data_IF_874869557226
#
_entry.id   IF_874869557226
#
_cell.length_a   1.000
_cell.length_b   1.000
_cell.length_c   1.000
_cell.angle_alpha   90.00
_cell.angle_beta   90.00
_cell.angle_gamma   90.00
#
_symmetry.space_group_name_H-M   'P 1'
#
loop_
_entity.id
_entity.type
_entity.pdbx_description
1 polymer ?
#
# COMPACT_ATOMS: atom_id res chain seq x y z
N UNK A 1 -0.67 5.79 -13.54
CA UNK A 1 0.43 5.20 -12.31
C UNK A 1 -0.45 5.02 -11.62
N UNK A 2 -0.56 4.19 -10.40
CA UNK A 2 -1.08 3.52 -9.49
C UNK A 2 -0.42 4.71 -7.95
N UNK A 3 -1.32 5.50 -7.68
CA UNK A 3 -0.70 6.29 -6.43
C UNK A 3 -1.02 5.79 -5.00
N UNK A 4 0.14 5.24 -4.13
CA UNK A 4 0.06 4.66 -3.37
C UNK A 4 0.14 5.99 -2.39
N UNK A 5 -0.99 5.44 -1.35
CA UNK A 5 -1.64 6.70 -0.15
C UNK A 5 -1.42 6.22 1.23
N UNK A 6 -0.86 7.23 2.25
CA UNK A 6 -1.19 6.78 3.63
C UNK A 6 -2.71 6.53 4.11
N UNK A 7 -2.60 4.96 4.37
CA UNK A 7 -3.87 4.64 4.89
C UNK A 7 -4.02 3.68 4.10
N UNK A 8 -4.15 3.35 2.65
CA UNK A 8 -4.26 2.24 1.88
C UNK A 8 -3.53 1.22 2.26
N UNK A 9 -4.02 0.19 2.11
CA UNK A 9 -4.24 -1.18 2.22
C UNK A 9 -3.24 -1.50 0.75
N UNK A 10 -1.86 -2.49 0.53
CA UNK A 10 -1.19 -2.70 -0.37
C UNK A 10 -1.29 -4.46 -0.50
N UNK A 11 -1.01 -5.18 -1.82
CA UNK A 11 -0.52 -6.43 -1.79
C UNK A 11 0.08 -6.36 -2.56
N UNK A 12 1.66 -7.25 -2.57
CA UNK A 12 2.52 -7.36 -3.76
C UNK A 12 3.45 -9.00 -3.68
N UNK A 13 3.39 -9.57 -4.76
CA UNK A 13 4.41 -10.70 -4.10
C UNK A 13 5.70 -10.64 -3.76
N UNK A 14 5.99 -9.95 -3.53
CA UNK A 14 7.16 -9.40 -2.53
C UNK A 14 7.01 -8.99 -1.10
N UNK A 15 5.77 -9.04 -0.61
CA UNK A 15 5.15 -8.80 0.72
C UNK A 15 4.82 -10.23 1.14
N UNK A 16 5.20 -10.44 2.11
CA UNK A 16 4.18 -11.45 3.36
C UNK A 16 3.40 -11.61 3.82
N UNK A 17 2.75 -10.12 4.28
CA UNK A 17 1.60 -10.20 3.88
C UNK A 17 0.79 -9.51 3.66
N UNK A 18 -0.42 -8.68 3.56
CA UNK A 18 -1.04 -7.32 2.94
C UNK A 18 -0.42 -6.50 3.91
N UNK A 19 -0.08 -4.71 3.66
CA UNK A 19 0.34 -3.89 4.56
C UNK A 19 0.14 -3.15 4.48
N UNK A 20 -0.37 -2.26 5.57
CA UNK A 20 -1.10 -0.37 5.72
C UNK A 20 -0.12 0.32 5.60
N UNK A 21 -0.46 1.19 4.77
CA UNK A 21 0.63 2.31 4.55
C UNK A 21 0.34 3.11 5.53
N UNK A 22 1.94 3.58 6.29
CA UNK A 22 1.71 4.48 7.57
C UNK A 22 2.13 5.89 6.34
N UNK A 23 3.13 5.88 5.80
CA UNK A 23 3.84 7.13 5.25
C UNK A 23 4.61 6.35 3.76
N UNK A 24 4.25 7.05 3.23
CA UNK A 24 5.28 6.87 1.60
C UNK A 24 6.57 8.52 1.57
N UNK A 25 7.93 8.06 1.12
CA UNK A 25 9.07 8.81 1.49
C UNK A 25 9.45 8.38 -0.10
N UNK A 26 9.73 9.77 -0.86
CA UNK A 26 10.47 9.36 -2.24
C UNK A 26 11.69 9.23 -1.64
N UNK A 27 12.51 8.93 -2.96
CA UNK A 27 13.77 8.68 -2.34
C UNK A 27 14.89 8.68 -3.85
N UNK A 28 14.68 9.60 -4.11
CA UNK A 28 15.26 9.06 -5.97
C UNK A 28 14.18 8.99 -6.79
N UNK A 29 14.44 7.88 -7.54
CA UNK A 29 13.50 7.49 -8.55
C UNK A 29 12.80 6.28 -8.04
N UNK A 30 13.03 6.30 -7.10
CA UNK A 30 12.32 5.34 -5.50
C UNK A 30 11.21 5.43 -4.77
N UNK A 31 10.56 4.91 -4.08
CA UNK A 31 9.51 5.09 -3.12
C UNK A 31 10.28 4.07 -1.90
N UNK A 32 10.10 5.06 -0.48
CA UNK A 32 10.53 3.92 0.43
C UNK A 32 8.82 3.83 1.49
N UNK A 33 8.34 2.89 1.35
CA UNK A 33 6.86 2.90 2.21
C UNK A 33 7.42 2.12 3.61
N UNK A 34 6.83 2.97 4.29
CA UNK A 34 6.85 2.71 5.59
C UNK A 34 5.50 1.96 6.06
N UNK A 35 5.17 1.12 5.98
CA UNK A 35 3.69 0.78 6.76
C UNK A 35 4.09 -0.48 7.89
N UNK A 36 2.68 -1.28 8.04
CA UNK A 36 2.16 -1.95 9.44
C UNK A 36 1.47 -3.23 8.71
N UNK A 37 2.16 -4.22 8.94
CA UNK A 37 1.43 -5.71 8.37
C UNK A 37 0.08 -5.63 8.61
N UNK A 38 -0.80 -6.40 8.43
CA UNK A 38 -2.37 -5.88 8.50
C UNK A 38 -2.35 -7.33 9.90
N UNK A 39 -1.93 -8.52 9.32
CA UNK A 39 -1.96 -9.54 10.68
C UNK A 39 -1.29 -9.79 11.89
N UNK A 40 0.35 -9.70 11.63
CA UNK A 40 1.43 -9.28 12.33
C UNK A 40 1.41 -8.49 13.08
N UNK A 41 0.73 -7.38 12.69
CA UNK A 41 1.16 -5.34 13.23
C UNK A 41 2.83 -5.70 13.39
N UNK A 42 3.19 -6.25 12.71
CA UNK A 42 4.87 -5.84 12.37
C UNK A 42 5.23 -4.91 11.55
N UNK A 43 5.67 -3.41 11.84
CA UNK A 43 6.31 -2.54 11.23
C UNK A 43 7.51 -2.99 9.72
N UNK A 44 6.88 -2.11 8.80
CA UNK A 44 7.84 -2.82 7.69
C UNK A 44 8.40 -1.67 6.65
N UNK A 45 9.62 -1.82 6.55
CA UNK A 45 9.83 -0.74 5.53
C UNK A 45 10.57 -1.21 4.21
N UNK A 46 9.78 -1.06 3.48
CA UNK A 46 9.93 -1.73 1.98
C UNK A 46 10.54 -0.41 1.12
N UNK A 47 10.96 -0.67 0.06
CA UNK A 47 11.92 0.12 -1.24
C UNK A 47 11.52 -0.28 -2.22
N UNK A 48 10.38 0.35 -2.69
CA UNK A 48 9.71 0.41 -4.12
C UNK A 48 10.14 1.00 -5.18
N UNK A 49 10.87 0.17 -5.79
CA UNK A 49 11.42 0.46 -7.28
C UNK A 49 10.31 0.86 -8.37
N UNK A 50 10.28 1.46 -9.58
CA UNK A 50 9.86 1.82 -10.84
C UNK A 50 9.04 0.59 -11.08
N UNK A 51 9.77 -0.55 -11.44
CA UNK A 51 9.25 -1.55 -11.41
C UNK A 51 8.59 -2.46 -10.44
N UNK A 52 8.89 -2.36 -9.27
CA UNK A 52 8.12 -2.78 -8.42
C UNK A 52 6.63 -2.13 -8.10
N UNK A 53 6.07 -1.02 -8.61
CA UNK A 53 5.19 -0.30 -8.55
C UNK A 53 4.34 -1.31 -9.55
N UNK A 54 4.79 -1.43 -10.79
CA UNK A 54 3.64 -2.03 -11.56
C UNK A 54 3.34 -3.38 -11.27
N UNK A 55 3.84 -3.98 -9.96
CA UNK A 55 3.67 -5.24 -9.14
C UNK A 55 2.60 -5.28 -8.09
N UNK A 56 2.45 -3.65 -7.35
CA UNK A 56 1.64 -3.35 -6.39
C UNK A 56 0.18 -3.28 -6.71
N UNK A 57 -0.59 -4.26 -6.30
CA UNK A 57 -2.12 -3.91 -5.78
C UNK A 57 -2.55 -3.39 -4.82
N UNK A 58 -3.11 -2.04 -4.99
CA UNK A 58 -3.50 -1.07 -4.47
C UNK A 58 -4.84 -1.78 -3.84
N UNK A 59 -5.39 -2.42 -2.65
CA UNK A 59 -6.48 -3.00 -2.25
C UNK A 59 -7.33 -1.77 -1.71
N UNK A 60 -7.97 -0.66 -2.02
CA UNK A 60 -8.73 0.51 -1.90
C UNK A 60 -10.10 -0.44 -0.79
N UNK A 61 -10.01 0.10 0.29
CA UNK A 61 -11.18 0.01 1.08
C UNK A 61 -12.15 0.12 0.72
N UNK A 62 -12.81 -0.56 -0.53
CA UNK A 62 -14.45 0.05 -0.64
C UNK A 62 -15.51 0.20 1.06
N UNK A 63 -14.95 1.62 1.20
CA UNK A 63 -16.22 2.32 2.18
C UNK A 63 -16.71 3.35 1.19
N UNK A 64 -16.78 2.88 -0.26
CA UNK A 64 -17.70 3.74 -0.96
C UNK A 64 -18.89 2.49 -1.78
N UNK A 65 -19.39 1.85 -0.52
CA UNK A 65 -20.56 1.14 -1.13
C UNK A 65 -21.76 2.51 -0.48
N UNK A 66 -21.84 3.51 -1.14
CA UNK A 66 -23.24 4.03 -0.99
C UNK A 66 -23.97 3.12 -1.32
N UNK A 67 -24.33 3.10 -0.21
CA UNK A 67 -25.80 2.09 -0.19
C UNK A 67 -27.11 3.74 0.26
N UNK A 68 -27.30 4.18 -0.65
CA UNK A 68 -27.95 5.25 -1.24
C UNK A 68 -29.81 4.11 -1.47
N UNK A 69 -30.37 4.17 -0.60
CA UNK A 69 -32.01 3.55 -0.90
C UNK A 69 -32.86 4.50 -1.07
N UNK A 70 -33.25 5.06 -2.46
CA UNK A 70 -34.05 6.17 -2.63
C UNK A 70 -35.36 5.29 -2.07
#
# INVERSE_FOLDING_TARGET
MVKIKQGDIIHAPFLSEKLKVITTMPVGDNVVILGKYINSKNLAEVVITPDMLTKITVIKNLLDFQADPH
#
